data_IF_038201459699
#
_entry.id   IF_038201459699
#
_cell.length_a   1.000
_cell.length_b   1.000
_cell.length_c   1.000
_cell.angle_alpha   90.00
_cell.angle_beta   90.00
_cell.angle_gamma   90.00
#
_symmetry.space_group_name_H-M   'P 1'
#
loop_
_entity.id
_entity.type
_entity.pdbx_description
1 polymer ?
#
# COMPACT_ATOMS: atom_id res chain seq x y z
N UNK A 1 -21.34 -5.15 -24.82
CA UNK A 1 -21.39 -5.31 -23.59
C UNK A 1 -20.23 -5.74 -22.86
N UNK A 2 -19.42 -5.32 -21.88
CA UNK A 2 -18.37 -5.72 -21.35
C UNK A 2 -17.55 -4.69 -21.08
N UNK A 3 -18.07 -3.59 -19.77
CA UNK A 3 -17.27 -2.72 -19.33
C UNK A 3 -17.82 -2.26 -17.82
N UNK A 4 -18.27 -2.87 -16.85
CA UNK A 4 -18.63 -2.84 -15.79
C UNK A 4 -17.96 -3.36 -14.54
N UNK A 5 -17.22 -4.46 -14.70
CA UNK A 5 -16.55 -5.26 -13.61
C UNK A 5 -15.56 -4.66 -13.24
N UNK A 6 -15.02 -3.51 -13.15
CA UNK A 6 -13.82 -3.09 -13.26
C UNK A 6 -14.39 -0.99 -12.34
N UNK A 7 -15.48 -0.76 -12.49
CA UNK A 7 -15.26 0.53 -11.55
C UNK A 7 -15.57 0.48 -10.68
N UNK A 8 -16.07 -0.29 -9.82
CA UNK A 8 -15.69 -0.56 -7.75
C UNK A 8 -14.29 -0.77 -7.58
N UNK A 9 -12.94 -1.58 -8.09
CA UNK A 9 -11.55 -1.97 -8.48
C UNK A 9 -10.74 -0.84 -9.06
N UNK A 10 -11.11 0.29 -9.06
CA UNK A 10 -10.00 1.56 -9.36
C UNK A 10 -10.47 2.32 -8.00
N UNK A 11 -11.04 2.43 -7.37
CA UNK A 11 -11.16 3.53 -6.21
C UNK A 11 -11.77 2.79 -5.20
N UNK A 12 -11.50 3.86 -3.81
CA UNK A 12 -11.38 3.29 -2.66
C UNK A 12 -12.64 3.60 -1.93
N UNK A 13 -13.43 3.41 -1.15
CA UNK A 13 -14.71 3.62 -0.74
C UNK A 13 -14.58 4.18 0.72
N UNK A 14 -13.47 4.45 1.48
CA UNK A 14 -13.11 4.72 2.65
C UNK A 14 -12.01 5.97 2.06
N UNK A 15 -12.64 7.16 3.37
CA UNK A 15 -12.08 8.38 3.09
C UNK A 15 -10.40 8.16 3.06
N UNK A 16 -9.64 8.84 2.81
CA UNK A 16 -7.67 8.91 3.35
C UNK A 16 -7.83 8.78 4.30
N UNK A 17 -8.49 9.24 5.19
CA UNK A 17 -7.89 9.35 6.75
C UNK A 17 -8.58 8.18 7.82
N UNK A 18 -9.57 7.35 7.24
CA UNK A 18 -9.50 6.09 7.39
C UNK A 18 -8.80 4.89 6.71
N UNK A 19 -8.48 5.53 5.58
CA UNK A 19 -7.26 4.29 5.36
C UNK A 19 -6.46 4.38 6.04
N UNK A 20 -5.59 5.37 6.82
CA UNK A 20 -4.26 5.80 7.27
C UNK A 20 -4.78 5.13 8.60
N UNK A 21 -5.88 4.90 9.47
CA UNK A 21 -6.25 4.62 10.57
C UNK A 21 -6.21 3.25 10.46
N UNK A 22 -6.77 2.62 9.61
CA UNK A 22 -6.84 1.21 8.39
C UNK A 22 -5.12 0.43 8.78
N UNK A 23 -4.40 1.12 8.33
CA UNK A 23 -3.06 0.71 7.95
C UNK A 23 -2.44 0.71 9.62
N UNK A 24 -2.98 2.05 9.91
CA UNK A 24 -1.87 1.94 11.12
C UNK A 24 -2.64 0.57 12.55
N UNK A 25 -3.96 0.58 12.39
CA UNK A 25 -4.85 -0.19 13.00
C UNK A 25 -4.34 -1.93 12.75
N UNK A 26 -4.58 -2.26 11.32
CA UNK A 26 -4.51 -3.83 11.19
C UNK A 26 -3.31 -3.74 10.13
N UNK A 27 -2.35 -3.21 9.90
CA UNK A 27 -1.42 -2.96 9.34
C UNK A 27 -1.37 -2.96 7.22
N UNK A 28 -2.46 -2.84 7.11
CA UNK A 28 -2.54 -2.82 5.88
C UNK A 28 -3.85 -1.74 4.94
N UNK A 29 -3.59 -0.85 4.23
CA UNK A 29 -4.86 -0.58 3.51
C UNK A 29 -4.19 -0.16 2.17
N UNK A 30 -5.49 0.37 1.58
CA UNK A 30 -5.20 0.77 0.08
C UNK A 30 -5.71 2.51 0.03
N UNK A 31 -5.13 2.95 -1.04
CA UNK A 31 -5.29 4.60 -1.59
C UNK A 31 -5.41 4.34 -2.83
N UNK A 32 -6.49 5.42 -3.54
CA UNK A 32 -6.52 6.20 -4.82
C UNK A 32 -6.03 6.77 -4.86
N UNK A 33 -5.31 7.50 -3.91
CA UNK A 33 -4.28 9.06 -4.21
C UNK A 33 -3.04 8.96 -3.66
N UNK A 34 -1.85 9.55 -3.85
CA UNK A 34 -0.46 9.41 -3.74
C UNK A 34 -0.48 9.30 -1.83
N UNK A 35 0.53 8.16 -2.15
CA UNK A 35 0.54 7.88 -0.72
C UNK A 35 1.37 9.18 0.21
N UNK A 36 1.18 9.71 1.31
CA UNK A 36 1.63 10.46 2.35
C UNK A 36 2.56 9.57 3.45
N UNK A 37 3.69 9.41 2.50
CA UNK A 37 5.24 8.38 3.05
C UNK A 37 5.28 9.14 4.52
N UNK A 38 5.20 10.14 5.26
CA UNK A 38 5.49 11.02 6.50
C UNK A 38 4.19 10.71 7.33
N UNK A 39 3.30 10.62 6.95
CA UNK A 39 2.25 9.89 8.10
C UNK A 39 2.53 8.44 8.37
N UNK A 40 2.93 7.50 7.27
CA UNK A 40 3.47 6.04 8.05
C UNK A 40 4.49 6.03 8.70
N UNK A 41 5.70 6.89 8.27
CA UNK A 41 6.87 7.04 9.00
C UNK A 41 6.73 7.36 10.49
N UNK A 42 5.41 8.28 10.57
CA UNK A 42 5.40 8.86 11.99
C UNK A 42 4.67 7.66 12.87
N UNK A 43 3.60 6.94 12.39
CA UNK A 43 2.94 5.65 12.95
C UNK A 43 4.07 4.76 13.28
N UNK A 44 4.94 4.65 13.27
CA UNK A 44 6.11 3.36 13.20
C UNK A 44 7.51 4.56 13.96
N UNK A 45 7.28 5.33 14.49
CA UNK A 45 8.32 6.01 15.25
C UNK A 45 8.44 5.88 16.55
N UNK A 46 9.45 4.78 17.23
CA UNK A 46 9.49 4.15 18.65
C UNK A 46 10.72 4.11 19.08
N UNK A 47 10.46 5.04 20.20
CA UNK A 47 12.18 5.31 20.92
C UNK A 47 13.17 3.91 21.42
N UNK A 48 11.88 2.99 21.28
CA UNK A 48 12.77 1.51 21.75
C UNK A 48 13.36 0.36 20.63
N UNK A 49 12.86 1.60 18.74
CA UNK A 49 13.39 0.55 17.82
C UNK A 49 14.96 1.38 17.50
N UNK A 50 15.73 0.66 17.32
CA UNK A 50 17.09 0.79 17.16
C UNK A 50 17.20 1.26 15.43
N UNK A 51 16.46 0.54 14.42
CA UNK A 51 16.31 1.07 12.97
C UNK A 51 14.75 1.33 12.49
N UNK A 52 14.53 2.05 11.25
CA UNK A 52 13.59 1.60 10.39
C UNK A 52 13.96 0.76 9.46
N UNK A 53 12.77 0.34 8.17
CA UNK A 53 13.29 0.39 7.23
C UNK A 53 12.00 -0.01 6.01
N UNK A 54 12.31 1.26 4.95
CA UNK A 54 11.02 1.39 4.19
C UNK A 54 11.28 0.50 2.91
N UNK A 55 10.53 0.01 2.28
CA UNK A 55 10.19 -0.42 0.77
C UNK A 55 9.25 0.44 -0.06
N UNK A 56 9.69 0.95 -1.14
CA UNK A 56 8.79 1.45 -1.97
C UNK A 56 8.68 0.89 -3.54
N UNK A 57 7.71 0.13 -3.76
CA UNK A 57 7.32 -0.12 -4.96
C UNK A 57 7.32 1.07 -5.89
N UNK A 58 7.86 1.50 -6.76
CA UNK A 58 7.84 2.93 -7.82
C UNK A 58 7.75 2.11 -9.31
N UNK A 59 6.77 2.82 -10.14
CA UNK A 59 6.09 2.21 -11.76
C UNK A 59 7.79 3.10 -11.87
N UNK A 60 7.72 1.93 -12.86
CA UNK A 60 9.57 2.01 -14.03
C UNK A 60 8.72 1.94 -15.08
N UNK A 61 9.76 3.20 -16.11
CA UNK A 61 9.50 3.50 -17.48
C UNK A 61 9.86 2.17 -18.71
N UNK A 62 10.02 0.67 -17.97
CA UNK A 62 9.53 -0.29 -18.96
C UNK A 62 9.70 -1.37 -18.16
N UNK A 63 9.13 -2.39 -19.28
CA UNK A 63 8.74 -3.97 -18.40
C UNK A 63 8.95 -4.76 -19.60
N UNK A 64 10.08 -5.54 -18.89
CA UNK A 64 10.76 -6.60 -19.77
C UNK A 64 11.58 -5.29 -21.63
N UNK A 65 11.24 -5.68 -22.96
CA UNK A 65 11.49 -5.44 -23.93
C UNK A 65 10.80 -4.17 -24.15
N UNK A 66 9.58 -3.79 -23.12
CA UNK A 66 8.73 -2.64 -23.35
C UNK A 66 8.41 -1.74 -23.06
N UNK A 67 8.44 -0.91 -23.31
CA UNK A 67 8.11 0.88 -22.73
C UNK A 67 6.75 0.80 -22.04
N UNK A 68 6.64 1.79 -20.77
CA UNK A 68 5.78 1.65 -19.74
C UNK A 68 5.62 3.17 -20.11
N UNK A 69 4.02 3.75 -20.13
CA UNK A 69 3.52 4.87 -20.25
C UNK A 69 2.96 5.20 -18.44
N UNK A 70 2.39 3.82 -18.22
CA UNK A 70 1.58 3.64 -17.04
C UNK A 70 1.55 2.75 -16.61
N UNK A 71 0.72 2.67 -15.30
CA UNK A 71 0.62 1.65 -14.62
C UNK A 71 -0.91 1.53 -14.35
N UNK A 72 -2.12 0.75 -14.44
CA UNK A 72 -3.28 1.02 -13.58
C UNK A 72 -3.35 -0.64 -12.79
N UNK A 73 -3.72 -0.04 -11.50
CA UNK A 73 -3.56 -1.13 -10.36
C UNK A 73 -5.23 -1.38 -9.72
N UNK A 74 -5.47 -2.61 -9.87
CA UNK A 74 -7.13 -2.81 -9.64
C UNK A 74 -7.13 -3.67 -8.20
N UNK A 75 -8.03 -3.39 -6.94
CA UNK A 75 -8.27 -3.72 -6.12
C UNK A 75 -9.47 -3.71 -4.98
N UNK A 76 -10.05 -5.20 -4.90
CA UNK A 76 -11.09 -5.49 -3.62
C UNK A 76 -10.66 -5.32 -2.39
N UNK A 77 -11.53 -3.34 -2.13
CA UNK A 77 -10.55 -3.28 -1.12
C UNK A 77 -10.89 -3.87 0.25
N UNK A 78 -11.79 -4.89 0.80
CA UNK A 78 -12.67 -5.24 1.96
C UNK A 78 -11.61 -6.98 2.08
N UNK A 79 -11.31 -7.07 0.77
CA UNK A 79 -10.38 -8.38 0.53
C UNK A 79 -9.07 -8.41 0.45
N UNK A 80 -8.44 -7.19 0.01
CA UNK A 80 -6.82 -6.61 0.32
C UNK A 80 -6.98 -6.20 1.63
N UNK A 81 -7.76 -5.74 2.26
CA UNK A 81 -7.81 -5.31 4.36
C UNK A 81 -7.17 -6.71 4.38
N UNK A 82 -7.97 -7.51 4.25
CA UNK A 82 -7.86 -8.71 5.19
C UNK A 82 -6.65 -9.43 4.37
N UNK A 83 -6.56 -9.61 3.06
CA UNK A 83 -5.06 -10.88 3.35
C UNK A 83 -4.04 -9.64 3.66
N UNK A 84 -3.95 -8.62 3.81
CA UNK A 84 -2.45 -7.83 3.71
C UNK A 84 -2.64 -7.67 5.49
N UNK A 85 -3.42 -7.75 6.30
CA UNK A 85 -3.65 -7.75 7.81
C UNK A 85 -2.82 -9.56 8.05
N UNK A 86 -3.30 -10.38 7.26
CA UNK A 86 -2.58 -11.63 7.53
C UNK A 86 -1.20 -11.48 7.39
N UNK A 87 -0.88 -10.94 6.23
CA UNK A 87 0.92 -10.99 6.11
C UNK A 87 1.22 -10.14 6.91
N UNK A 88 0.67 -9.11 7.74
CA UNK A 88 1.80 -8.44 8.53
C UNK A 88 1.28 -8.97 9.59
N UNK A 89 0.52 -9.51 10.21
CA UNK A 89 0.35 -10.36 11.57
C UNK A 89 1.21 -11.77 11.29
N UNK A 90 1.61 -12.87 10.12
CA UNK A 90 2.91 -13.24 9.94
C UNK A 90 3.93 -13.00 10.05
N UNK A 91 3.91 -11.31 9.44
CA UNK A 91 5.50 -11.10 9.79
C UNK A 91 5.63 -10.94 11.00
N UNK A 92 4.92 -10.30 11.90
CA UNK A 92 5.14 -9.82 13.67
C UNK A 92 5.39 -11.30 14.16
N UNK A 93 4.61 -12.63 13.20
CA UNK A 93 4.97 -13.48 14.80
C UNK A 93 6.50 -14.62 14.36
N UNK A 94 6.92 -14.09 13.12
CA UNK A 94 7.96 -14.73 12.13
C UNK A 94 9.22 -14.47 12.73
N UNK A 95 9.27 -12.65 12.67
CA UNK A 95 9.97 -11.54 12.71
C UNK A 95 10.02 -11.42 14.19
N UNK A 96 11.35 -11.00 14.78
CA UNK A 96 12.05 -10.13 16.10
C UNK A 96 11.28 -8.16 15.50
N UNK A 97 10.51 -8.66 15.46
CA UNK A 97 9.77 -7.10 14.54
C UNK A 97 8.95 -6.00 15.78
N UNK A 98 8.72 -5.14 15.62
CA UNK A 98 8.27 -4.72 16.72
C UNK A 98 6.76 -3.74 16.23
N UNK A 99 6.64 -3.81 14.80
CA UNK A 99 5.79 -3.16 14.15
C UNK A 99 5.86 -3.08 12.40
N UNK A 100 4.86 -3.55 11.83
CA UNK A 100 4.92 -2.99 10.24
C UNK A 100 3.42 -2.65 10.09
N UNK A 101 3.91 -2.14 8.73
CA UNK A 101 2.51 -0.99 8.13
C UNK A 101 2.68 -1.22 6.73
N UNK A 102 1.67 -1.33 5.71
CA UNK A 102 2.07 -1.20 4.32
C UNK A 102 0.53 -0.39 3.53
N UNK A 103 0.34 0.31 3.09
CA UNK A 103 -0.37 0.79 1.84
C UNK A 103 0.05 0.52 0.57
N UNK A 104 -0.68 0.42 -0.34
CA UNK A 104 -0.54 -0.18 -1.87
C UNK A 104 -1.72 0.62 -2.31
N UNK A 105 -1.32 1.62 -3.31
CA UNK A 105 -2.30 2.19 -4.23
C UNK A 105 -2.67 1.98 -5.33
N UNK A 106 -3.95 2.21 -5.83
CA UNK A 106 -4.95 1.64 -6.32
C UNK A 106 -5.20 2.44 -7.70
N UNK A 107 -5.57 2.68 -8.97
CA UNK A 107 -5.96 3.85 -9.73
C UNK A 107 -5.10 3.44 -11.10
N UNK A 108 -4.98 4.31 -12.09
CA UNK A 108 -3.96 5.02 -12.48
C UNK A 108 -2.56 5.41 -12.12
N UNK A 109 -1.27 5.43 -12.34
CA UNK A 109 0.00 5.66 -11.40
C UNK A 109 1.04 5.64 -12.99
N UNK A 110 1.41 7.14 -13.01
CA UNK A 110 2.48 7.73 -13.62
C UNK A 110 4.41 6.74 -13.61
N UNK A 111 4.80 7.13 -14.17
CA UNK A 111 6.40 6.93 -13.97
C UNK A 111 6.94 7.77 -13.20
N UNK A 112 7.68 6.58 -11.87
CA UNK A 112 8.10 7.16 -10.51
C UNK A 112 7.14 7.26 -9.25
N UNK A 113 5.53 6.94 -9.23
CA UNK A 113 4.84 6.69 -8.57
C UNK A 113 4.87 6.21 -7.71
N UNK A 114 4.51 5.87 -6.07
CA UNK A 114 4.84 4.95 -5.48
C UNK A 114 3.69 3.78 -5.43
N UNK A 115 3.43 3.05 -5.82
CA UNK A 115 2.17 2.14 -5.73
C UNK A 115 2.04 1.38 -4.62
N UNK A 116 3.22 0.92 -4.05
CA UNK A 116 3.12 0.17 -2.45
C UNK A 116 4.54 0.70 -2.11
N UNK A 117 4.27 1.41 -0.35
CA UNK A 117 4.63 1.10 0.80
C UNK A 117 4.66 0.48 1.59
N UNK A 118 6.03 0.06 2.19
CA UNK A 118 5.79 -0.87 3.36
C UNK A 118 7.18 -0.10 4.55
N UNK A 119 6.80 -0.45 5.31
CA UNK A 119 7.45 0.03 7.06
C UNK A 119 7.53 -0.92 7.91
N UNK A 120 8.77 -1.08 8.64
CA UNK A 120 9.34 -2.12 9.27
C UNK A 120 9.89 -0.99 10.45
#
# INVERSE_FOLDING_TARGET
MTDNVHGQSMSIKRSIDEAYLIAERDGFALLDTDIDESRLKKTLDNDSCGAFVCFEGRVRNHNNATSVNRLTYYGYEDLAINQGRAIIEEAKKRFEILDAIAIHRIGALEIGDVAVWVGV
#
